data_IF_403971163467
#
_entry.id   IF_403971163467
#
_cell.length_a   1.000
_cell.length_b   1.000
_cell.length_c   1.000
_cell.angle_alpha   90.00
_cell.angle_beta   90.00
_cell.angle_gamma   90.00
#
_symmetry.space_group_name_H-M   'P 1'
#
loop_
_entity.id
_entity.type
_entity.pdbx_description
1 polymer ?
#
# COMPACT_ATOMS: atom_id res chain seq x y z
N UNK A 1 9.41 -30.82 -36.71
CA UNK A 1 9.93 -32.04 -35.92
C UNK A 1 9.83 -30.72 -34.72
N UNK A 2 8.35 -31.76 -33.62
CA UNK A 2 8.34 -31.07 -32.47
C UNK A 2 9.24 -32.04 -31.55
N UNK A 3 10.04 -30.85 -30.75
CA UNK A 3 10.22 -31.87 -29.25
C UNK A 3 9.93 -31.26 -28.30
N UNK A 4 8.49 -31.45 -27.25
CA UNK A 4 8.17 -31.51 -25.78
C UNK A 4 9.07 -31.74 -25.17
N UNK A 5 9.35 -30.66 -24.51
CA UNK A 5 9.86 -31.08 -23.25
C UNK A 5 8.88 -30.71 -21.85
N UNK A 6 8.66 -32.06 -21.35
CA UNK A 6 7.81 -32.47 -20.66
C UNK A 6 8.56 -32.24 -18.88
N UNK A 7 7.99 -30.70 -18.41
CA UNK A 7 8.65 -30.57 -16.76
C UNK A 7 7.63 -31.36 -15.99
N UNK A 8 8.64 -32.71 -15.69
CA UNK A 8 7.63 -32.95 -14.51
C UNK A 8 7.88 -32.17 -13.08
N UNK A 9 6.93 -31.60 -12.96
CA UNK A 9 6.33 -31.07 -11.48
C UNK A 9 6.25 -32.43 -10.88
N UNK A 10 7.17 -32.28 -9.37
CA UNK A 10 7.22 -33.22 -8.11
C UNK A 10 5.95 -33.10 -7.62
N UNK A 11 4.74 -33.42 -7.98
CA UNK A 11 3.67 -33.52 -6.53
C UNK A 11 4.29 -34.14 -5.57
N UNK A 12 4.94 -33.78 -4.26
CA UNK A 12 4.87 -34.16 -3.00
C UNK A 12 3.85 -34.18 -2.51
N UNK A 13 3.33 -35.69 -2.38
CA UNK A 13 1.82 -35.68 -1.51
C UNK A 13 2.29 -35.89 -0.21
N UNK A 14 2.04 -35.25 0.75
CA UNK A 14 2.70 -35.43 2.45
C UNK A 14 1.25 -35.94 2.84
N UNK A 15 1.41 -36.70 2.74
CA UNK A 15 0.07 -37.86 3.76
C UNK A 15 0.01 -37.35 4.94
N UNK A 16 -1.15 -36.96 5.30
CA UNK A 16 -1.54 -36.30 6.58
C UNK A 16 -2.15 -37.42 7.65
N UNK A 17 -0.96 -37.68 8.69
CA UNK A 17 -1.25 -38.30 10.01
C UNK A 17 -1.90 -37.03 10.67
N UNK A 18 -2.99 -36.76 11.45
CA UNK A 18 -4.02 -36.18 12.44
C UNK A 18 -2.71 -36.75 13.39
N UNK A 19 -1.91 -36.32 13.62
CA UNK A 19 -1.67 -36.62 15.48
C UNK A 19 -1.07 -35.54 15.97
N UNK A 20 -1.91 -35.12 17.39
CA UNK A 20 -2.08 -33.58 18.06
C UNK A 20 -0.11 -33.55 18.55
N UNK A 21 0.09 -33.14 17.52
CA UNK A 21 1.63 -32.81 18.66
C UNK A 21 2.25 -31.49 18.33
N UNK A 22 2.77 -30.91 19.29
CA UNK A 22 2.66 -29.31 19.05
C UNK A 22 4.50 -29.52 18.22
N UNK A 23 4.15 -29.85 17.07
CA UNK A 23 5.31 -30.00 16.46
C UNK A 23 5.78 -28.31 15.90
N UNK A 24 6.32 -28.25 16.95
CA UNK A 24 7.51 -26.55 16.40
C UNK A 24 8.26 -26.98 15.59
N UNK A 25 8.82 -26.55 14.65
CA UNK A 25 10.03 -27.15 13.75
C UNK A 25 10.99 -26.55 14.34
N UNK A 26 12.07 -27.38 14.46
CA UNK A 26 13.58 -26.57 14.89
C UNK A 26 13.23 -24.93 14.05
N UNK A 27 13.81 -23.96 14.88
CA UNK A 27 13.91 -22.78 14.70
C UNK A 27 15.27 -22.87 13.53
N UNK A 28 15.79 -22.60 12.28
CA UNK A 28 16.17 -22.68 11.45
C UNK A 28 17.42 -21.26 12.00
N UNK A 29 19.09 -21.72 11.74
CA UNK A 29 20.23 -21.59 12.16
C UNK A 29 20.39 -19.95 12.19
N UNK A 30 19.65 -19.26 11.29
CA UNK A 30 19.97 -17.90 10.20
C UNK A 30 18.75 -17.42 11.37
N UNK A 31 17.95 -17.85 11.62
CA UNK A 31 17.09 -16.81 13.29
C UNK A 31 17.78 -16.40 14.22
N UNK A 32 17.57 -15.89 14.51
CA UNK A 32 18.79 -15.11 15.29
C UNK A 32 17.86 -14.91 16.94
N UNK A 33 18.54 -15.19 18.08
CA UNK A 33 17.85 -15.16 19.45
C UNK A 33 16.90 -13.98 19.79
N UNK A 34 17.59 -13.22 19.44
CA UNK A 34 16.50 -11.59 19.38
C UNK A 34 15.24 -11.64 18.74
N UNK A 35 15.36 -12.02 17.09
CA UNK A 35 14.18 -12.24 16.50
C UNK A 35 13.01 -13.21 16.71
N UNK A 36 14.01 -14.50 17.19
CA UNK A 36 12.91 -15.57 18.05
C UNK A 36 12.13 -15.05 19.34
N UNK A 37 12.91 -14.14 20.21
CA UNK A 37 12.19 -13.89 20.79
C UNK A 37 10.91 -12.73 21.49
N UNK A 38 11.58 -11.91 20.04
CA UNK A 38 10.52 -10.78 19.68
C UNK A 38 9.41 -11.59 18.75
N UNK A 39 9.20 -12.23 18.07
CA UNK A 39 7.89 -12.93 17.66
C UNK A 39 7.58 -13.91 18.94
N UNK A 40 7.77 -14.25 19.53
CA UNK A 40 7.51 -15.36 20.62
C UNK A 40 6.79 -14.30 21.35
N UNK A 41 6.65 -12.95 22.02
CA UNK A 41 6.68 -11.67 22.36
C UNK A 41 5.36 -11.38 22.04
N UNK A 42 5.27 -11.07 20.71
CA UNK A 42 4.41 -10.34 19.78
C UNK A 42 3.20 -11.32 19.53
N UNK A 43 3.27 -12.94 19.02
CA UNK A 43 2.47 -13.99 18.80
C UNK A 43 2.48 -15.08 19.71
N UNK A 44 2.25 -14.87 21.04
CA UNK A 44 2.57 -15.64 22.47
C UNK A 44 1.53 -17.47 22.08
N UNK A 45 0.61 -17.10 21.09
CA UNK A 45 -0.04 -17.98 20.86
C UNK A 45 0.01 -18.77 19.04
N UNK A 46 0.98 -18.22 18.50
CA UNK A 46 1.29 -18.55 17.16
C UNK A 46 1.87 -20.27 17.60
N UNK A 47 1.29 -21.00 15.71
CA UNK A 47 1.37 -22.46 15.97
C UNK A 47 1.29 -22.30 14.79
N UNK A 48 2.01 -23.35 13.70
CA UNK A 48 1.92 -23.93 13.00
C UNK A 48 3.16 -23.14 12.04
N UNK A 49 4.56 -22.46 13.00
CA UNK A 49 5.45 -21.88 12.30
C UNK A 49 6.50 -22.38 11.51
N UNK A 50 6.42 -21.20 10.38
CA UNK A 50 7.69 -21.36 9.14
C UNK A 50 8.16 -20.50 9.29
N UNK A 51 9.97 -20.44 9.25
CA UNK A 51 10.55 -19.53 9.11
C UNK A 51 11.29 -19.46 7.62
N UNK A 52 10.88 -18.23 6.97
CA UNK A 52 11.69 -18.31 5.74
C UNK A 52 12.82 -16.28 5.51
N UNK A 53 13.36 -16.65 4.77
CA UNK A 53 14.48 -15.46 4.29
C UNK A 53 13.97 -14.92 2.92
N UNK A 54 13.67 -13.51 2.81
CA UNK A 54 13.16 -12.85 1.93
C UNK A 54 14.21 -11.57 1.55
N UNK A 55 14.82 -11.35 0.95
CA UNK A 55 15.76 -10.03 1.13
C UNK A 55 16.46 -10.20 1.85
N UNK A 56 16.45 -8.88 2.99
CA UNK A 56 16.72 -8.88 4.06
C UNK A 56 16.17 -8.61 5.30
N UNK A 57 14.84 -9.78 5.13
CA UNK A 57 14.31 -9.90 6.08
C UNK A 57 14.02 -11.60 6.17
N UNK A 58 13.56 -11.86 7.58
CA UNK A 58 12.92 -12.98 8.56
C UNK A 58 11.46 -13.03 7.87
N UNK A 59 10.74 -14.14 7.74
CA UNK A 59 9.72 -14.06 7.52
C UNK A 59 9.00 -14.86 7.97
N UNK A 60 7.91 -15.04 9.04
CA UNK A 60 7.36 -15.91 9.37
C UNK A 60 6.06 -16.37 9.32
N UNK A 61 5.77 -17.35 8.62
CA UNK A 61 3.95 -18.03 8.14
C UNK A 61 3.78 -18.26 9.60
N UNK A 62 2.72 -18.28 9.99
CA UNK A 62 2.09 -18.99 11.41
C UNK A 62 0.54 -19.06 11.04
N UNK A 63 0.07 -19.71 12.15
CA UNK A 63 -1.54 -19.64 12.73
C UNK A 63 -1.91 -19.48 13.96
N UNK A 64 -2.99 -18.15 14.21
CA UNK A 64 -3.41 -17.46 15.44
C UNK A 64 -4.78 -18.48 15.43
N UNK A 65 -5.20 -18.85 16.47
CA UNK A 65 -6.68 -19.47 16.62
C UNK A 65 -7.16 -20.33 15.82
N UNK A 66 -6.39 -21.02 15.45
CA UNK A 66 -6.30 -22.83 14.26
C UNK A 66 -6.79 -22.06 13.02
N UNK A 67 -6.68 -21.38 12.31
CA UNK A 67 -7.88 -20.84 11.01
C UNK A 67 -6.84 -19.59 10.62
N UNK A 68 -6.40 -18.75 11.42
CA UNK A 68 -6.43 -17.13 10.89
C UNK A 68 -4.53 -17.25 10.16
N UNK A 69 -4.44 -17.46 8.72
CA UNK A 69 -2.78 -17.42 8.72
C UNK A 69 -2.34 -15.87 8.24
N UNK A 70 -1.13 -16.36 8.86
CA UNK A 70 -0.55 -15.06 9.12
C UNK A 70 0.95 -15.00 8.33
N UNK A 71 1.65 -13.90 8.04
CA UNK A 71 2.88 -13.44 7.71
C UNK A 71 3.53 -12.79 8.33
N UNK A 72 4.52 -12.63 8.95
CA UNK A 72 4.63 -11.59 10.01
C UNK A 72 6.75 -11.37 9.80
N UNK A 73 6.93 -9.85 9.71
CA UNK A 73 8.14 -9.85 9.00
C UNK A 73 9.13 -9.28 9.66
N UNK A 74 10.44 -9.81 9.83
CA UNK A 74 11.47 -9.10 11.19
C UNK A 74 12.86 -8.98 10.07
N UNK A 75 13.24 -7.97 10.92
CA UNK A 75 14.77 -8.10 10.93
C UNK A 75 15.57 -9.06 12.06
N UNK A 76 17.08 -9.01 11.49
CA UNK A 76 17.67 -9.98 12.07
C UNK A 76 18.38 -9.37 13.63
N UNK A 77 17.76 -8.54 14.18
CA UNK A 77 17.83 -7.57 15.24
C UNK A 77 16.27 -7.93 16.30
N UNK A 78 15.37 -8.57 15.41
CA UNK A 78 14.28 -8.74 16.48
C UNK A 78 13.47 -7.45 15.73
N UNK A 79 13.29 -6.64 15.28
CA UNK A 79 12.79 -5.53 14.90
C UNK A 79 11.40 -6.10 13.76
N UNK A 80 10.30 -5.83 14.26
CA UNK A 80 9.10 -6.38 13.54
C UNK A 80 8.76 -5.30 12.64
N UNK A 81 8.55 -5.17 11.50
CA UNK A 81 7.88 -4.44 10.30
C UNK A 81 6.42 -4.46 9.59
N UNK A 82 5.84 -5.50 9.46
CA UNK A 82 4.97 -5.70 9.26
C UNK A 82 4.14 -7.38 9.49
N UNK A 83 2.95 -6.64 9.45
CA UNK A 83 2.18 -8.24 9.61
C UNK A 83 0.55 -8.20 8.41
N UNK A 84 0.95 -9.41 7.58
CA UNK A 84 -0.29 -9.52 6.90
C UNK A 84 -1.16 -10.75 7.46
N UNK A 85 -2.79 -10.16 7.59
CA UNK A 85 -3.16 -11.19 7.64
C UNK A 85 -4.82 -11.84 7.21
N UNK A 86 -4.63 -12.82 6.48
CA UNK A 86 -5.81 -13.23 5.46
C UNK A 86 -7.20 -12.91 6.65
N UNK A 87 -8.53 -12.51 6.04
CA UNK A 87 -8.96 -12.51 6.72
C UNK A 87 -10.55 -12.28 5.60
N UNK A 88 -11.36 -13.12 6.37
CA UNK A 88 -12.77 -12.81 5.07
C UNK A 88 -13.36 -11.67 4.91
N UNK A 89 -13.84 -11.62 3.50
CA UNK A 89 -14.46 -9.98 3.30
C UNK A 89 -15.71 -9.75 4.39
N UNK A 90 -16.14 -9.95 4.97
CA UNK A 90 -17.42 -10.11 5.89
C UNK A 90 -16.65 -9.82 7.24
N UNK A 91 -15.37 -9.61 7.56
CA UNK A 91 -14.62 -9.02 8.48
C UNK A 91 -14.33 -7.91 8.07
N UNK A 92 -13.59 -7.56 7.19
CA UNK A 92 -13.93 -5.68 6.83
C UNK A 92 -14.31 -5.18 7.67
N UNK A 93 -14.00 -3.97 7.75
CA UNK A 93 -14.77 -2.79 8.11
C UNK A 93 -15.72 -2.36 7.68
N UNK A 94 -17.13 -2.18 8.59
CA UNK A 94 -18.25 -1.59 7.49
C UNK A 94 -18.16 -0.78 6.57
N UNK A 95 -17.05 0.23 7.10
CA UNK A 95 -16.82 1.31 6.11
C UNK A 95 -16.27 0.99 4.59
N UNK A 96 -15.09 -0.04 4.57
CA UNK A 96 -14.20 -0.39 3.67
C UNK A 96 -15.53 -1.25 2.96
N UNK A 97 -16.27 -2.25 3.25
CA UNK A 97 -16.95 -2.64 2.67
C UNK A 97 -17.53 -1.93 2.04
N UNK A 98 -18.25 -0.83 2.51
CA UNK A 98 -19.47 0.01 1.75
C UNK A 98 -18.51 1.01 0.58
N UNK A 99 -17.15 1.36 0.98
CA UNK A 99 -16.91 2.09 0.02
C UNK A 99 -16.14 1.39 -0.87
N UNK A 100 -15.88 -0.26 -1.16
CA UNK A 100 -15.88 -1.14 -2.12
C UNK A 100 -17.00 -1.43 -2.78
N UNK A 101 -17.87 -1.58 -2.37
CA UNK A 101 -19.54 -1.79 -2.91
C UNK A 101 -19.71 -0.63 -3.65
N UNK A 102 -19.65 0.53 -3.17
CA UNK A 102 -19.71 1.98 -3.88
C UNK A 102 -18.58 2.24 -5.15
N UNK A 103 -17.72 1.54 -5.31
CA UNK A 103 -16.26 2.19 -5.94
C UNK A 103 -16.91 1.34 -7.07
N UNK A 104 -15.19 1.40 -8.46
CA UNK A 104 -15.11 1.11 -9.67
C UNK A 104 -14.86 -0.56 -9.56
N UNK A 105 -14.45 -0.86 -9.09
CA UNK A 105 -14.35 -2.21 -8.84
C UNK A 105 -15.41 -3.31 -8.25
N UNK A 106 -16.48 -2.20 -7.38
CA UNK A 106 -18.09 -3.15 -7.06
C UNK A 106 -18.49 -4.44 -7.54
N UNK A 107 -17.93 -4.74 -9.38
CA UNK A 107 -18.51 -5.73 -10.00
C UNK A 107 -17.43 -6.77 -10.43
N UNK A 108 -16.25 -6.55 -9.78
CA UNK A 108 -15.16 -7.57 -10.01
C UNK A 108 -15.02 -8.77 -8.98
N UNK A 109 -14.57 -9.73 -9.34
CA UNK A 109 -14.80 -10.87 -7.83
C UNK A 109 -13.15 -10.67 -7.01
N UNK A 110 -13.88 -10.48 -5.83
CA UNK A 110 -13.13 -10.32 -4.57
C UNK A 110 -12.45 -12.18 -4.98
N UNK A 111 -10.69 -12.37 -4.63
CA UNK A 111 -9.99 -12.84 -4.84
C UNK A 111 -9.27 -13.57 -3.32
N UNK A 112 -8.93 -12.09 -2.60
CA UNK A 112 -8.34 -12.30 -1.26
C UNK A 112 -8.56 -11.00 -0.87
N UNK A 113 -8.85 -11.26 0.66
CA UNK A 113 -8.64 -9.99 1.26
C UNK A 113 -7.53 -9.76 2.54
N UNK A 114 -6.78 -9.17 2.58
CA UNK A 114 -5.49 -8.89 3.65
C UNK A 114 -6.02 -7.57 4.61
N UNK A 115 -5.50 -7.91 6.29
CA UNK A 115 -5.56 -6.80 7.01
C UNK A 115 -4.02 -6.58 7.01
N UNK A 116 -3.15 -5.74 6.81
CA UNK A 116 -1.91 -5.21 6.53
C UNK A 116 -1.46 -4.33 7.87
N UNK A 117 -1.20 -4.94 8.93
CA UNK A 117 -0.39 -4.28 10.36
C UNK A 117 1.03 -3.65 10.06
N UNK A 118 1.58 -2.48 10.23
CA UNK A 118 2.83 -2.04 9.44
C UNK A 118 3.22 -1.27 11.01
N UNK A 119 4.48 -1.10 10.94
CA UNK A 119 4.98 -0.17 12.05
C UNK A 119 5.02 1.05 11.68
N UNK A 120 4.39 2.05 12.84
CA UNK A 120 4.66 3.65 13.00
C UNK A 120 3.50 3.99 11.75
N UNK A 121 2.78 3.00 10.82
CA UNK A 121 1.82 3.54 9.87
C UNK A 121 0.88 3.13 10.10
N UNK A 122 -0.27 3.53 9.49
CA UNK A 122 -1.54 3.14 9.78
C UNK A 122 -1.91 1.72 8.92
N UNK A 123 -2.54 0.85 9.61
CA UNK A 123 -3.00 -0.05 9.24
C UNK A 123 -3.86 -0.39 7.89
N UNK A 124 -3.73 -0.88 6.88
CA UNK A 124 -4.24 -0.54 5.58
C UNK A 124 -5.48 -2.36 5.72
N UNK A 125 -6.05 -2.32 4.59
CA UNK A 125 -6.81 -3.35 4.46
C UNK A 125 -6.85 -3.24 2.53
N UNK A 126 -6.70 -4.33 1.89
CA UNK A 126 -6.07 -4.99 0.68
C UNK A 126 -7.38 -5.46 0.46
N UNK A 127 -8.01 -5.62 -0.47
CA UNK A 127 -9.29 -6.51 -1.42
C UNK A 127 -8.26 -6.42 -3.34
N UNK A 128 -8.05 -7.66 -2.94
CA UNK A 128 -7.31 -8.30 -4.24
C UNK A 128 -8.69 -8.59 -4.98
N UNK A 129 -8.88 -8.18 -6.76
CA UNK A 129 -10.05 -8.23 -7.30
C UNK A 129 -9.47 -8.27 -8.53
N UNK A 130 -10.43 -9.61 -9.16
CA UNK A 130 -10.16 -10.04 -10.47
C UNK A 130 -11.19 -9.58 -11.42
N UNK A 131 -11.10 -9.53 -13.19
CA UNK A 131 -12.02 -9.56 -14.24
C UNK A 131 -10.91 -9.98 -15.38
N UNK A 132 -11.32 -11.33 -15.80
CA UNK A 132 -10.78 -11.89 -16.68
C UNK A 132 -9.32 -11.71 -16.84
N UNK A 133 -8.43 -11.83 -16.97
CA UNK A 133 -7.25 -11.59 -17.02
C UNK A 133 -6.26 -10.42 -16.23
N UNK A 134 -7.06 -9.47 -15.90
CA UNK A 134 -6.76 -8.28 -15.25
C UNK A 134 -7.26 -8.56 -13.88
N UNK A 135 -6.35 -7.74 -12.72
CA UNK A 135 -6.33 -8.43 -11.55
C UNK A 135 -5.54 -6.44 -10.93
N UNK A 136 -6.19 -6.26 -9.53
CA UNK A 136 -6.21 -5.01 -9.15
C UNK A 136 -6.23 -4.81 -7.42
N UNK A 137 -5.78 -4.83 -7.08
CA UNK A 137 -5.27 -4.56 -5.67
C UNK A 137 -5.52 -3.46 -4.89
N UNK A 138 -6.44 -3.32 -4.31
CA UNK A 138 -7.47 -1.77 -3.38
C UNK A 138 -6.86 -1.77 -2.05
N UNK A 139 -6.17 -1.04 -2.11
CA UNK A 139 -5.94 -0.33 -0.68
C UNK A 139 -6.82 0.62 0.40
N UNK A 140 -7.42 0.31 1.14
CA UNK A 140 -8.05 0.69 2.42
C UNK A 140 -7.95 1.57 3.77
N UNK A 141 -7.93 2.70 3.77
CA UNK A 141 -8.14 2.91 5.00
C UNK A 141 -8.75 2.30 6.29
N UNK A 142 -8.96 2.04 7.51
CA UNK A 142 -9.82 1.52 8.09
C UNK A 142 -11.12 2.64 8.06
N UNK A 143 -11.45 3.75 7.75
CA UNK A 143 -12.73 4.35 7.55
C UNK A 143 -13.05 3.71 6.06
N UNK A 144 -12.58 3.49 5.35
CA UNK A 144 -13.29 3.23 3.89
C UNK A 144 -12.25 4.31 2.43
N UNK A 145 -11.51 4.77 2.97
CA UNK A 145 -10.80 5.76 1.75
C UNK A 145 -9.87 4.79 1.11
N UNK A 146 -10.36 5.21 0.05
CA UNK A 146 -9.10 4.26 -0.76
C UNK A 146 -7.96 5.38 -0.98
N UNK A 147 -6.66 4.55 -0.29
CA UNK A 147 -5.59 5.23 -0.39
C UNK A 147 -4.62 4.98 -1.84
N UNK A 148 -5.06 3.71 -2.13
CA UNK A 148 -4.14 3.08 -3.15
C UNK A 148 -5.01 2.20 -4.40
N UNK A 149 -4.36 2.21 -5.63
CA UNK A 149 -4.71 1.09 -6.38
C UNK A 149 -3.43 0.60 -7.48
N UNK A 150 -3.66 -0.57 -7.11
CA UNK A 150 -2.23 -1.02 -7.61
C UNK A 150 -2.55 -1.99 -8.79
N UNK A 151 -2.37 -1.58 -10.03
CA UNK A 151 -2.81 -3.21 -11.56
C UNK A 151 -1.64 -3.94 -11.44
N UNK A 152 -1.94 -5.27 -10.69
CA UNK A 152 -1.43 -6.37 -11.13
C UNK A 152 -1.45 -6.86 -12.13
N UNK A 153 0.18 -7.03 -12.39
CA UNK A 153 0.68 -7.13 -13.96
C UNK A 153 1.26 -8.89 -14.12
N UNK A 154 1.04 -9.58 -12.91
CA UNK A 154 1.26 -10.51 -13.25
C UNK A 154 1.90 -11.48 -11.52
N UNK A 155 1.09 -11.45 -10.40
CA UNK A 155 1.41 -12.36 -9.45
C UNK A 155 3.10 -12.33 -8.98
N UNK A 156 2.95 -10.98 -8.23
CA UNK A 156 3.90 -10.92 -7.41
C UNK A 156 3.15 -10.39 -5.82
N UNK A 157 2.63 -11.76 -5.27
CA UNK A 157 2.00 -11.50 -4.03
C UNK A 157 2.75 -11.01 -3.02
N UNK A 158 3.81 -10.40 -3.18
CA UNK A 158 4.90 -10.02 -1.49
C UNK A 158 4.39 -8.34 -1.69
N UNK A 159 4.03 -8.06 0.00
CA UNK A 159 3.80 -7.17 -0.04
C UNK A 159 5.11 -6.37 0.36
N UNK A 160 6.46 -6.72 0.08
CA UNK A 160 7.98 -6.37 0.18
C UNK A 160 7.72 -4.49 0.26
N UNK A 161 7.02 -3.86 -1.20
CA UNK A 161 7.30 -2.38 -1.31
C UNK A 161 5.91 -1.70 -0.14
N UNK A 162 5.86 -2.68 0.87
CA UNK A 162 4.92 -2.02 2.00
C UNK A 162 5.73 -1.74 3.40
N UNK A 163 6.75 -2.47 3.30
CA UNK A 163 7.35 -2.56 4.25
C UNK A 163 8.16 -1.01 4.78
N UNK A 164 7.31 0.30 5.86
CA UNK A 164 7.09 1.12 5.37
C UNK A 164 8.89 1.72 6.19
N UNK A 165 9.80 2.68 5.44
CA UNK A 165 10.77 3.12 6.04
C UNK A 165 10.76 3.49 7.20
N UNK A 166 11.75 4.14 7.56
CA UNK A 166 11.85 4.79 9.55
C UNK A 166 11.93 6.51 8.75
N UNK A 167 11.06 7.18 8.87
CA UNK A 167 10.98 8.48 9.10
C UNK A 167 12.33 9.40 9.54
N UNK A 168 13.32 9.96 8.99
CA UNK A 168 14.28 10.86 9.55
C UNK A 168 13.53 12.02 11.23
N UNK A 169 13.87 12.18 12.09
CA UNK A 169 13.34 13.20 13.60
C UNK A 169 13.09 14.11 12.62
N UNK A 170 13.36 14.96 11.67
CA UNK A 170 12.86 16.48 11.06
C UNK A 170 11.52 15.75 10.35
N UNK A 171 11.99 15.20 9.54
CA UNK A 171 10.35 14.46 8.76
C UNK A 171 9.13 14.35 9.64
N UNK A 172 9.60 13.40 10.82
CA UNK A 172 8.69 13.17 11.54
C UNK A 172 7.69 14.70 12.72
N UNK A 173 9.12 15.45 12.84
CA UNK A 173 8.80 16.53 13.47
C UNK A 173 7.92 17.97 12.47
N UNK A 174 8.45 17.96 11.11
CA UNK A 174 7.65 18.27 10.01
C UNK A 174 5.74 17.73 10.06
N UNK A 175 5.82 16.30 10.12
CA UNK A 175 4.36 15.94 9.68
C UNK A 175 3.72 16.17 11.24
N UNK A 176 4.15 16.50 12.30
CA UNK A 176 3.51 16.79 13.71
C UNK A 176 3.03 18.23 13.67
N UNK A 177 3.60 19.22 13.61
CA UNK A 177 4.06 20.34 13.26
C UNK A 177 3.04 21.29 12.47
N UNK A 178 2.52 20.39 11.06
CA UNK A 178 2.05 21.06 10.37
C UNK A 178 0.96 19.85 9.69
N UNK A 179 0.81 18.74 10.23
CA UNK A 179 -0.59 17.82 10.09
C UNK A 179 -0.83 17.41 11.56
N UNK A 180 -0.85 17.64 12.17
CA UNK A 180 -0.48 17.24 13.68
C UNK A 180 -2.02 15.96 14.26
N UNK A 181 -3.23 15.85 13.26
CA UNK A 181 -4.25 15.07 13.05
C UNK A 181 -4.07 14.06 12.14
N UNK A 182 -3.15 13.96 10.92
CA UNK A 182 -2.94 13.67 10.24
C UNK A 182 -2.58 12.08 10.83
N UNK A 183 -2.78 10.70 10.25
CA UNK A 183 -2.32 9.31 9.92
C UNK A 183 -1.47 9.23 8.96
N UNK A 184 -0.37 8.91 9.22
CA UNK A 184 0.44 8.34 8.27
C UNK A 184 0.27 6.80 7.55
N UNK A 185 0.19 7.08 6.05
CA UNK A 185 -0.32 5.57 5.54
C UNK A 185 0.49 4.94 4.93
N UNK A 186 1.73 6.24 4.65
CA UNK A 186 3.09 4.87 3.95
C UNK A 186 4.62 5.74 4.21
N UNK A 187 5.65 5.15 4.35
CA UNK A 187 6.57 6.42 3.97
C UNK A 187 7.66 5.87 3.06
N UNK A 188 8.31 5.87 2.19
CA UNK A 188 9.00 5.37 1.33
C UNK A 188 10.45 6.23 1.38
N UNK A 189 11.62 5.17 0.74
CA UNK A 189 12.90 6.20 0.74
C UNK A 189 13.51 5.84 -0.33
N UNK A 190 13.20 6.71 -1.56
CA UNK A 190 14.39 6.14 -3.02
C UNK A 190 15.35 7.50 -3.04
N UNK A 191 16.67 6.98 -3.54
CA UNK A 191 17.26 8.04 -4.31
C UNK A 191 17.39 9.28 -3.20
N UNK A 192 17.66 8.94 -1.85
CA UNK A 192 17.66 10.51 -1.43
C UNK A 192 16.25 11.09 -0.78
N UNK A 193 15.17 10.81 -1.22
CA UNK A 193 13.96 11.80 -1.09
C UNK A 193 12.88 10.02 -0.22
N UNK A 194 12.98 11.39 1.15
CA UNK A 194 11.12 10.32 1.59
C UNK A 194 10.49 11.06 0.97
N UNK A 195 9.48 9.93 0.82
CA UNK A 195 7.81 10.36 0.72
C UNK A 195 7.48 10.16 1.60
N UNK A 196 6.22 10.68 2.03
CA UNK A 196 4.81 10.68 3.22
C UNK A 196 4.04 10.14 2.94
N UNK A 197 3.07 9.14 2.73
CA UNK A 197 1.64 9.39 2.30
C UNK A 197 1.19 9.71 3.91
N UNK A 198 0.12 10.67 3.54
CA UNK A 198 -0.53 10.73 5.31
C UNK A 198 -2.16 11.17 4.73
N UNK A 199 -2.66 10.83 5.63
CA UNK A 199 -4.09 11.32 5.72
C UNK A 199 -4.86 12.25 6.41
N UNK A 200 -5.47 13.30 6.12
CA UNK A 200 -5.37 14.60 6.84
C UNK A 200 -6.82 14.75 6.59
N UNK A 201 -7.89 13.91 8.09
CA UNK A 201 -8.90 13.84 7.81
C UNK A 201 -9.35 12.66 6.66
N UNK A 202 -10.16 13.75 5.44
CA UNK A 202 -10.29 12.38 4.54
C UNK A 202 -9.97 12.97 3.27
N UNK A 203 -8.57 13.14 3.22
CA UNK A 203 -7.27 14.12 2.19
C UNK A 203 -6.32 13.83 2.21
N UNK A 204 -6.00 12.77 1.38
CA UNK A 204 -4.76 11.91 1.07
C UNK A 204 -3.93 13.66 0.29
N UNK A 205 -2.90 13.48 1.31
CA UNK A 205 -1.53 14.06 0.66
C UNK A 205 0.23 13.43 0.57
N UNK A 206 0.99 13.50 -0.13
CA UNK A 206 1.61 12.92 -0.28
C UNK A 206 2.99 13.98 -0.27
N UNK A 207 3.68 13.75 0.83
CA UNK A 207 4.97 14.93 1.05
C UNK A 207 6.17 14.55 0.89
N UNK A 208 6.61 15.56 -0.42
CA UNK A 208 8.39 15.20 -0.19
C UNK A 208 9.33 15.99 0.77
N UNK A 209 10.37 15.21 0.95
CA UNK A 209 11.46 15.48 1.82
C UNK A 209 12.77 15.05 0.91
N UNK A 210 14.03 15.80 1.35
CA UNK A 210 15.13 16.12 0.46
C UNK A 210 16.25 14.59 1.53
N UNK A 211 16.85 14.60 1.31
CA UNK A 211 18.04 13.55 1.83
C UNK A 211 18.17 14.03 3.70
N UNK A 212 18.06 15.41 3.98
CA UNK A 212 18.59 16.00 4.73
C UNK A 212 17.17 16.00 5.73
N UNK A 213 16.06 15.49 4.96
CA UNK A 213 14.73 16.01 5.87
C UNK A 213 13.99 16.92 5.72
N UNK A 214 14.45 17.84 4.83
CA UNK A 214 14.00 18.92 4.59
C UNK A 214 12.76 19.14 3.38
N UNK A 215 11.33 19.53 3.48
CA UNK A 215 10.23 19.55 3.06
C UNK A 215 10.61 20.20 1.28
N UNK A 216 10.12 19.46 0.39
CA UNK A 216 10.45 19.85 -1.03
C UNK A 216 9.19 20.11 -1.36
N UNK A 217 8.08 19.31 -1.16
CA UNK A 217 6.62 19.56 -1.82
C UNK A 217 5.25 18.57 -1.29
N UNK A 218 4.18 19.67 -1.04
CA UNK A 218 3.38 18.51 -1.23
C UNK A 218 2.27 18.65 -1.70
N UNK A 219 2.02 17.11 -2.36
CA UNK A 219 1.00 16.93 -3.21
C UNK A 219 -0.73 16.62 -2.72
N UNK A 220 -1.21 17.37 -2.70
CA UNK A 220 -2.94 17.09 -2.21
C UNK A 220 -3.87 16.59 -3.42
N UNK A 221 -4.53 15.61 -3.32
CA UNK A 221 -5.78 14.95 -4.54
C UNK A 221 -6.51 15.74 -3.96
N UNK A 222 -7.20 16.16 -5.46
CA UNK A 222 -8.18 16.88 -5.34
C UNK A 222 -9.19 16.56 -5.89
N UNK A 223 -10.83 16.36 -5.43
CA UNK A 223 -11.72 15.56 -6.74
C UNK A 223 -11.69 16.66 -7.57
N UNK A 224 -12.31 16.35 -8.48
CA UNK A 224 -12.39 17.59 -10.09
C UNK A 224 -13.45 18.30 -9.55
N UNK A 225 -14.61 18.22 -9.00
CA UNK A 225 -15.76 19.21 -8.31
C UNK A 225 -14.75 20.15 -7.34
N UNK A 226 -14.11 19.87 -7.34
CA UNK A 226 -13.21 20.78 -6.15
C UNK A 226 -12.33 22.43 -6.73
N UNK A 227 -12.30 21.46 -7.93
CA UNK A 227 -10.87 22.86 -8.90
C UNK A 227 -11.81 23.97 -8.53
N UNK A 228 -10.50 25.21 -8.65
CA UNK A 228 -11.56 26.79 -8.74
C UNK A 228 -11.66 26.57 -10.41
N UNK A 229 -13.07 27.72 -10.25
CA UNK A 229 -13.13 28.13 -11.28
C UNK A 229 -12.39 28.82 -12.53
N UNK A 230 -11.63 29.42 -11.87
CA UNK A 230 -10.58 30.04 -12.71
C UNK A 230 -9.79 28.65 -13.89
N UNK A 231 -9.26 27.71 -12.92
CA UNK A 231 -8.63 26.94 -13.70
C UNK A 231 -9.80 25.94 -14.79
N UNK A 232 -10.94 25.64 -13.90
CA UNK A 232 -11.80 25.17 -15.04
C UNK A 232 -11.80 26.08 -16.46
N UNK A 233 -12.48 27.03 -16.40
CA UNK A 233 -12.46 28.22 -17.12
C UNK A 233 -11.02 28.06 -17.95
N UNK A 234 -9.87 27.85 -17.88
CA UNK A 234 -8.71 27.92 -18.52
C UNK A 234 -8.26 26.78 -19.50
N UNK A 235 -9.04 25.76 -18.54
CA UNK A 235 -8.95 24.04 -19.47
C UNK A 235 -9.89 24.52 -20.27
N UNK A 236 -11.03 24.64 -20.75
CA UNK A 236 -12.13 24.76 -21.22
C UNK A 236 -11.58 26.06 -22.43
N UNK A 237 -10.97 27.14 -22.10
CA UNK A 237 -10.14 27.45 -23.56
C UNK A 237 -9.02 27.38 -23.89
N UNK A 238 -8.49 26.12 -23.51
CA UNK A 238 -7.40 25.54 -24.11
C UNK A 238 -7.31 24.60 -25.23
N UNK A 239 -6.61 24.34 -25.96
CA UNK A 239 -6.55 23.38 -27.01
C UNK A 239 -6.94 22.09 -26.65
N UNK A 240 -7.52 21.50 -25.27
CA UNK A 240 -7.62 20.50 -24.35
C UNK A 240 -8.93 20.31 -23.96
N UNK A 241 -9.97 21.64 -24.67
CA UNK A 241 -11.17 21.92 -23.80
C UNK A 241 -12.25 20.11 -24.04
N UNK A 242 -12.14 19.37 -25.04
CA UNK A 242 -12.74 18.18 -25.21
C UNK A 242 -12.13 17.35 -24.86
N UNK A 243 -11.14 17.30 -23.87
CA UNK A 243 -10.42 16.15 -22.80
C UNK A 243 -11.43 15.96 -21.73
N UNK A 244 -11.53 14.78 -21.20
CA UNK A 244 -11.64 14.21 -19.85
C UNK A 244 -11.13 14.26 -18.92
N UNK A 245 -10.98 15.39 -17.72
CA UNK A 245 -10.28 15.58 -16.49
C UNK A 245 -10.22 14.31 -15.78
N UNK A 246 -9.00 13.35 -15.84
CA UNK A 246 -8.71 12.52 -15.27
C UNK A 246 -8.46 12.44 -13.73
N UNK A 247 -7.34 13.37 -13.52
CA UNK A 247 -6.84 13.58 -12.35
C UNK A 247 -6.69 14.77 -11.90
N UNK A 248 -6.50 15.12 -10.50
CA UNK A 248 -6.78 16.44 -10.54
C UNK A 248 -5.66 16.65 -9.28
N UNK A 249 -4.53 17.13 -9.00
CA UNK A 249 -3.81 17.35 -7.55
C UNK A 249 -3.56 19.10 -7.58
N UNK A 250 -3.53 19.28 -6.12
CA UNK A 250 -2.52 20.61 -6.05
C UNK A 250 -1.44 20.83 -5.68
N UNK A 251 -0.52 21.31 -6.09
CA UNK A 251 1.23 21.39 -5.72
C UNK A 251 1.70 22.24 -4.95
N UNK A 252 2.31 22.15 -3.64
CA UNK A 252 2.82 23.13 -2.92
C UNK A 252 4.40 22.90 -3.12
N UNK A 253 4.78 23.99 -3.43
CA UNK A 253 6.63 23.98 -2.59
C UNK A 253 7.07 25.11 -2.62
N UNK A 254 8.41 24.96 -2.07
CA UNK A 254 9.07 26.20 -1.45
C UNK A 254 9.02 27.75 -2.69
N UNK A 255 8.80 27.37 -4.13
CA UNK A 255 8.62 28.49 -4.91
C UNK A 255 7.56 28.88 -5.63
N UNK A 256 6.17 28.25 -5.04
CA UNK A 256 5.17 28.47 -5.62
C UNK A 256 4.21 27.36 -5.45
N UNK A 257 2.68 27.67 -5.75
CA UNK A 257 1.77 26.51 -5.82
C UNK A 257 1.06 26.64 -7.29
N UNK A 258 0.55 25.30 -7.92
CA UNK A 258 -0.38 24.97 -8.62
C UNK A 258 -1.51 23.96 -8.84
N UNK A 259 -2.02 23.92 -9.85
CA UNK A 259 -2.74 23.00 -9.88
C UNK A 259 -2.34 22.02 -11.08
N UNK A 260 -2.16 20.70 -10.68
CA UNK A 260 -1.79 20.10 -11.81
C UNK A 260 -2.81 18.78 -12.40
N UNK A 261 -3.35 19.09 -13.46
CA UNK A 261 -4.55 18.51 -14.05
C UNK A 261 -4.04 17.49 -15.18
N UNK A 262 -4.97 16.40 -15.25
CA UNK A 262 -4.43 15.50 -16.20
C UNK A 262 -5.36 15.35 -16.70
N UNK A 263 -5.63 15.65 -18.25
CA UNK A 263 -6.37 15.28 -19.08
C UNK A 263 -6.42 14.09 -20.11
N UNK A 264 -7.24 13.42 -20.12
CA UNK A 264 -7.24 12.59 -21.47
C UNK A 264 -8.30 12.32 -22.45
N UNK A 265 -7.60 11.65 -23.61
CA UNK A 265 -8.79 11.77 -24.92
C UNK A 265 -7.91 10.42 -25.23
N UNK A 266 -8.78 9.31 -25.39
CA UNK A 266 -8.40 7.75 -25.92
C UNK A 266 -7.13 7.51 -25.08
N UNK A 267 -6.09 7.48 -26.45
CA UNK A 267 -4.79 6.79 -26.00
C UNK A 267 -3.78 8.13 -25.57
N UNK A 268 -4.35 9.73 -26.09
CA UNK A 268 -3.62 10.79 -25.31
C UNK A 268 -3.58 11.21 -23.86
N UNK A 269 -2.80 11.22 -23.48
CA UNK A 269 -2.59 12.19 -22.00
C UNK A 269 -1.85 13.50 -21.68
N UNK A 270 -1.93 14.41 -21.55
CA UNK A 270 -1.21 15.20 -21.21
C UNK A 270 -1.94 16.08 -19.52
N UNK A 271 -1.08 16.67 -19.03
CA UNK A 271 -0.74 17.30 -17.88
C UNK A 271 -0.63 18.51 -18.25
N UNK A 272 -1.36 19.54 -17.65
CA UNK A 272 -1.43 21.05 -17.29
C UNK A 272 -1.32 21.69 -16.10
N UNK A 273 0.03 22.58 -16.02
CA UNK A 273 0.35 22.81 -14.49
C UNK A 273 -1.14 24.20 -14.90
N UNK A 274 -1.24 24.64 -14.11
CA UNK A 274 -2.25 26.15 -14.00
C UNK A 274 -2.18 26.36 -12.42
N UNK A 275 -2.21 28.02 -12.50
CA UNK A 275 -1.83 28.94 -11.21
C UNK A 275 -3.48 28.86 -10.66
N UNK A 276 -3.84 28.98 -9.87
CA UNK A 276 -4.80 29.98 -9.06
C UNK A 276 -5.87 30.95 -9.74
N UNK A 277 -5.21 31.64 -10.34
CA UNK A 277 -5.99 32.80 -11.47
C UNK A 277 -6.01 31.85 -13.04
N UNK A 278 -6.11 30.55 -13.04
CA UNK A 278 -6.34 29.96 -14.68
C UNK A 278 -5.39 30.27 -15.44
N UNK A 279 -3.83 30.92 -15.18
CA UNK A 279 -2.62 30.76 -15.84
C UNK A 279 -2.34 29.76 -16.49
N UNK A 280 -2.47 29.36 -17.24
CA UNK A 280 -1.85 27.58 -17.96
C UNK A 280 0.43 28.12 -18.05
N UNK A 281 0.88 27.22 -16.87
CA UNK A 281 2.30 27.83 -16.25
C UNK A 281 3.31 27.15 -17.56
#
# INVERSE_FOLDING_TARGET
>A
MIKNVFLLAALSLCLFQSCDNDDNEPVPGYVSAETKAAFDEKYPAAKDVEWETRNDYLIVDFKQDKKVEKEAWFDNSGTWYMTETDIPFAQLPDAVKTAFQQGEYSTWKVDDVDMIERRDVETVYVIETEQGNSEVDLYYSPDGILVKTVLDAGGNDGYEDFIPSQPSSSVDAYVKEYYPSARILDIDREKGVTEVEILDGTVCRELLFDDGGAWMQTKTELRITALPDAVMAAIKASQYATYRIDDADFIETLTGEWYLVELESGKQEVKLRIDATGKIL
#
